data_IF_009789281512
#
_entry.id   IF_009789281512
#
_cell.length_a   1.000
_cell.length_b   1.000
_cell.length_c   1.000
_cell.angle_alpha   90.00
_cell.angle_beta   90.00
_cell.angle_gamma   90.00
#
_symmetry.space_group_name_H-M   'P 1'
#
loop_
_entity.id
_entity.type
_entity.pdbx_description
1 polymer ?
#
# COMPACT_ATOMS: atom_id res chain seq x y z
N UNK A 1 29.52 8.59 -37.59
CA UNK A 1 28.58 10.02 -37.52
C UNK A 1 29.15 11.33 -37.25
N UNK A 2 29.73 11.94 -37.73
CA UNK A 2 30.22 13.23 -37.50
C UNK A 2 28.77 14.16 -37.07
N UNK A 3 28.97 14.35 -36.28
CA UNK A 3 28.09 15.73 -35.46
C UNK A 3 29.06 17.16 -36.83
N UNK A 4 28.19 16.96 -38.07
CA UNK A 4 28.43 18.64 -38.17
C UNK A 4 27.96 19.59 -37.76
N UNK A 5 28.92 20.54 -37.42
CA UNK A 5 28.56 22.05 -36.42
C UNK A 5 26.50 22.25 -37.00
N UNK A 6 26.54 22.43 -35.27
CA UNK A 6 24.91 22.12 -35.39
C UNK A 6 24.63 23.78 -35.00
N UNK A 7 23.93 24.94 -35.71
CA UNK A 7 23.63 26.09 -35.09
C UNK A 7 22.32 26.38 -34.51
N UNK A 8 22.66 26.74 -33.60
CA UNK A 8 21.22 26.77 -32.44
C UNK A 8 21.07 28.66 -32.49
N UNK A 9 19.44 29.01 -33.01
CA UNK A 9 19.67 30.37 -32.70
C UNK A 9 18.11 30.16 -31.94
N UNK A 10 18.35 31.50 -31.02
CA UNK A 10 16.72 31.77 -30.29
C UNK A 10 17.22 32.92 -30.07
N UNK A 11 15.87 33.49 -29.73
CA UNK A 11 15.05 35.21 -29.29
C UNK A 11 15.54 35.14 -27.60
N UNK A 12 16.16 35.69 -26.69
CA UNK A 12 16.07 35.93 -25.33
C UNK A 12 15.98 37.27 -25.17
N UNK A 13 15.09 37.04 -24.19
CA UNK A 13 14.75 38.73 -23.25
C UNK A 13 15.71 39.69 -22.85
N UNK A 14 16.31 40.90 -23.21
CA UNK A 14 17.12 41.55 -22.85
C UNK A 14 17.44 41.70 -21.26
N UNK A 15 16.26 41.22 -20.52
CA UNK A 15 17.26 40.75 -19.18
C UNK A 15 18.19 39.91 -18.92
N UNK A 16 17.55 38.13 -20.07
CA UNK A 16 18.56 37.71 -20.01
C UNK A 16 20.18 37.76 -20.53
N UNK A 17 19.88 38.50 -21.99
CA UNK A 17 21.36 39.22 -22.45
C UNK A 17 21.64 39.81 -21.82
N UNK A 18 21.60 40.55 -20.74
CA UNK A 18 22.83 41.54 -19.79
C UNK A 18 23.10 40.40 -18.78
N UNK A 19 22.67 39.69 -18.18
CA UNK A 19 22.83 38.83 -17.43
C UNK A 19 24.25 37.89 -18.45
N UNK A 20 23.74 37.36 -19.40
CA UNK A 20 24.60 36.41 -20.14
C UNK A 20 25.91 37.40 -20.59
N UNK A 21 25.65 38.56 -20.80
CA UNK A 21 27.13 39.38 -20.86
C UNK A 21 27.62 39.66 -19.96
N UNK A 22 26.95 39.68 -18.43
CA UNK A 22 27.67 40.34 -17.27
C UNK A 22 28.33 38.91 -16.78
N UNK A 23 27.72 37.42 -17.17
CA UNK A 23 28.48 36.28 -16.47
C UNK A 23 29.72 36.04 -17.79
N UNK A 24 29.86 36.60 -18.95
CA UNK A 24 30.62 36.12 -19.68
C UNK A 24 31.84 37.34 -19.82
N UNK A 25 31.87 38.68 -19.09
CA UNK A 25 32.77 39.40 -18.56
C UNK A 25 33.31 38.48 -17.40
N UNK A 26 32.54 38.41 -16.27
CA UNK A 26 33.32 37.46 -15.19
C UNK A 26 33.98 36.33 -15.21
N UNK A 27 33.14 35.55 -16.29
CA UNK A 27 34.29 34.16 -16.31
C UNK A 27 35.36 34.38 -17.46
N UNK A 28 35.30 35.44 -18.14
CA UNK A 28 36.36 35.35 -19.51
C UNK A 28 36.11 34.63 -20.70
N UNK A 29 34.68 33.65 -20.31
CA UNK A 29 34.40 32.99 -21.33
C UNK A 29 33.27 33.52 -22.55
N UNK A 30 33.60 32.78 -23.77
CA UNK A 30 32.32 33.89 -24.70
C UNK A 30 31.22 33.22 -24.69
N UNK A 31 30.26 34.15 -25.06
CA UNK A 31 28.63 33.45 -24.67
C UNK A 31 28.58 32.19 -25.37
N UNK A 32 28.90 31.93 -26.46
CA UNK A 32 29.16 30.60 -27.20
C UNK A 32 29.23 29.14 -26.40
N UNK A 33 30.33 29.64 -26.02
CA UNK A 33 31.16 28.32 -24.74
C UNK A 33 30.11 28.40 -23.43
N UNK A 34 29.88 29.40 -23.04
CA UNK A 34 28.69 29.27 -21.65
C UNK A 34 27.52 28.73 -21.82
N UNK A 35 26.71 28.73 -23.24
CA UNK A 35 25.72 27.75 -23.58
C UNK A 35 26.10 26.84 -23.76
N UNK A 36 27.21 26.36 -24.74
CA UNK A 36 27.32 25.10 -24.82
C UNK A 36 27.40 24.18 -23.50
N UNK A 37 27.85 25.08 -22.43
CA UNK A 37 28.69 24.48 -21.68
C UNK A 37 27.22 24.53 -20.51
N UNK A 38 26.36 25.18 -20.87
CA UNK A 38 25.20 24.77 -20.14
C UNK A 38 24.10 24.14 -20.87
N UNK A 39 23.99 23.92 -21.92
CA UNK A 39 23.73 22.64 -22.64
C UNK A 39 23.94 21.16 -22.56
N UNK A 40 25.24 21.09 -22.64
CA UNK A 40 26.19 20.15 -22.04
C UNK A 40 25.23 19.35 -20.73
N UNK A 41 25.94 20.81 -19.56
CA UNK A 41 25.15 20.34 -17.78
C UNK A 41 23.78 19.46 -17.78
N UNK A 42 22.97 20.54 -18.90
CA UNK A 42 21.11 19.93 -18.96
C UNK A 42 21.53 18.75 -19.19
N UNK A 43 21.92 18.50 -19.87
CA UNK A 43 21.86 17.09 -21.09
C UNK A 43 22.45 15.75 -19.92
N UNK A 44 23.48 16.56 -19.32
CA UNK A 44 24.05 15.28 -18.50
C UNK A 44 23.09 15.07 -17.19
N UNK A 45 22.12 16.37 -16.77
CA UNK A 45 21.37 16.31 -15.48
C UNK A 45 20.20 15.33 -16.04
N UNK A 46 19.79 15.22 -17.26
CA UNK A 46 18.84 14.80 -18.18
C UNK A 46 19.24 13.24 -17.76
N UNK A 47 20.21 12.96 -18.32
CA UNK A 47 20.84 11.51 -18.92
C UNK A 47 20.83 10.93 -17.17
N UNK A 48 21.25 11.39 -16.23
CA UNK A 48 21.01 11.06 -14.62
C UNK A 48 19.48 10.66 -14.27
N UNK A 49 18.85 11.46 -14.63
CA UNK A 49 17.38 11.27 -14.35
C UNK A 49 16.76 10.07 -14.81
N UNK A 50 17.47 10.09 -16.49
CA UNK A 50 17.22 8.37 -17.02
C UNK A 50 17.29 7.46 -16.25
N UNK A 51 18.03 7.34 -14.95
CA UNK A 51 18.58 6.27 -14.00
C UNK A 51 17.36 5.41 -13.34
N UNK A 52 16.03 6.19 -13.37
CA UNK A 52 14.97 5.65 -13.37
C UNK A 52 14.61 4.07 -13.57
N UNK A 53 15.60 3.55 -14.51
CA UNK A 53 15.54 2.16 -14.16
C UNK A 53 16.23 1.68 -12.53
N UNK A 54 16.47 2.20 -11.56
CA UNK A 54 16.40 1.92 -10.22
C UNK A 54 15.30 2.33 -9.95
N UNK A 55 14.41 2.81 -10.26
CA UNK A 55 13.05 2.67 -9.90
C UNK A 55 12.20 1.96 -9.60
N UNK A 56 12.10 1.54 -11.31
CA UNK A 56 11.23 0.35 -11.78
C UNK A 56 11.76 -0.69 -11.28
N UNK A 57 13.08 -1.02 -11.28
CA UNK A 57 13.63 -2.36 -9.88
C UNK A 57 12.93 -2.17 -8.93
N UNK A 58 12.83 -1.25 -7.82
CA UNK A 58 12.18 -0.92 -6.59
C UNK A 58 10.87 -1.28 -6.54
N UNK A 59 10.06 -0.69 -7.80
CA UNK A 59 8.46 -1.27 -7.96
C UNK A 59 8.57 -2.02 -8.06
N UNK A 60 9.49 -2.92 -9.08
CA UNK A 60 8.56 -4.37 -9.19
C UNK A 60 9.34 -5.27 -7.87
N UNK A 61 10.11 -5.40 -7.68
CA UNK A 61 10.51 -5.62 -5.91
C UNK A 61 9.09 -5.44 -5.46
N UNK A 62 8.98 -4.57 -4.80
CA UNK A 62 7.99 -3.60 -4.09
C UNK A 62 6.71 -4.88 -4.32
N UNK A 63 6.41 -4.66 -5.49
CA UNK A 63 4.85 -5.53 -6.16
C UNK A 63 5.00 -6.87 -5.77
N UNK A 64 6.06 -7.53 -5.66
CA UNK A 64 6.37 -8.88 -5.51
C UNK A 64 6.28 -9.31 -4.06
N UNK A 65 6.96 -8.37 -3.13
CA UNK A 65 6.68 -8.42 -1.69
C UNK A 65 5.42 -7.99 -1.45
N UNK A 66 4.61 -7.53 -1.98
CA UNK A 66 3.07 -7.20 -1.52
C UNK A 66 2.53 -8.38 -1.96
N UNK A 67 2.42 -8.77 -3.16
CA UNK A 67 2.04 -10.40 -3.75
C UNK A 67 2.11 -11.38 -3.05
N UNK A 68 2.98 -11.72 -2.28
CA UNK A 68 4.13 -12.34 -1.24
C UNK A 68 2.95 -12.06 0.23
N UNK A 69 3.38 -11.33 0.75
CA UNK A 69 2.36 -10.72 1.46
C UNK A 69 0.84 -11.25 1.91
N UNK A 70 0.26 -10.88 0.44
CA UNK A 70 -1.27 -11.39 0.53
C UNK A 70 -1.13 -12.75 0.53
N UNK A 71 -0.37 -13.40 -0.03
CA UNK A 71 -0.61 -14.92 -0.51
C UNK A 71 -0.45 -14.86 0.94
N UNK A 72 0.28 -14.93 2.34
CA UNK A 72 0.69 -15.10 3.65
C UNK A 72 -0.36 -14.89 4.84
N UNK A 73 -0.93 -13.90 4.25
CA UNK A 73 -2.38 -13.52 4.56
C UNK A 73 -3.39 -14.32 4.57
N UNK A 74 -3.83 -14.37 2.76
CA UNK A 74 -4.56 -15.71 2.94
C UNK A 74 -4.26 -16.80 3.39
N UNK A 75 -3.10 -17.30 3.45
CA UNK A 75 -2.50 -18.43 4.42
C UNK A 75 -3.65 -18.77 5.49
N UNK A 76 -3.07 -17.52 6.20
CA UNK A 76 -3.67 -16.84 7.98
C UNK A 76 -5.49 -17.43 7.84
N UNK A 77 -6.26 -17.01 7.16
CA UNK A 77 -7.87 -17.47 7.17
C UNK A 77 -8.01 -18.77 7.54
N UNK A 78 -7.71 -19.77 6.85
CA UNK A 78 -8.03 -21.05 7.79
C UNK A 78 -7.72 -21.57 9.04
N UNK A 79 -6.61 -21.17 9.35
CA UNK A 79 -6.16 -20.77 10.97
C UNK A 79 -7.18 -19.96 11.78
N UNK A 80 -6.90 -18.82 11.41
CA UNK A 80 -8.20 -17.99 12.50
C UNK A 80 -9.85 -18.90 12.09
N UNK A 81 -10.39 -20.13 11.21
CA UNK A 81 -11.40 -20.48 11.50
C UNK A 81 -11.25 -21.79 12.04
N UNK A 82 -10.15 -22.38 12.45
CA UNK A 82 -9.74 -23.08 13.47
C UNK A 82 -10.11 -22.41 14.62
N UNK A 83 -9.16 -21.73 14.70
CA UNK A 83 -8.85 -21.12 16.31
C UNK A 83 -10.57 -20.50 17.30
N UNK A 84 -11.27 -20.64 15.81
CA UNK A 84 -13.04 -19.41 16.42
C UNK A 84 -13.63 -20.94 16.90
N UNK A 85 -13.53 -22.08 15.45
CA UNK A 85 -13.91 -22.77 15.97
C UNK A 85 -13.76 -24.19 17.28
N UNK A 86 -12.33 -23.66 17.82
CA UNK A 86 -12.40 -24.15 18.95
C UNK A 86 -12.74 -23.50 19.71
N UNK A 87 -12.57 -22.02 19.55
CA UNK A 87 -13.44 -20.98 20.81
C UNK A 87 -14.89 -21.46 21.47
N UNK A 88 -15.42 -21.95 20.24
CA UNK A 88 -16.82 -22.13 20.41
C UNK A 88 -16.90 -23.52 20.85
N UNK A 89 -16.40 -24.02 20.74
CA UNK A 89 -16.23 -25.93 21.59
C UNK A 89 -15.95 -25.96 22.81
N UNK A 90 -14.80 -24.50 23.06
CA UNK A 90 -14.54 -24.13 24.67
C UNK A 90 -15.52 -23.97 25.30
N UNK A 91 -16.11 -22.74 24.82
CA UNK A 91 -17.69 -22.23 25.34
C UNK A 91 -18.77 -23.61 25.45
N UNK A 92 -18.97 -24.28 24.51
CA UNK A 92 -20.15 -25.25 24.85
C UNK A 92 -19.34 -26.00 25.98
N UNK A 93 -17.87 -26.97 26.03
CA UNK A 93 -18.13 -27.13 27.27
C UNK A 93 -17.92 -26.60 28.58
N UNK A 94 -17.59 -25.36 28.85
CA UNK A 94 -17.59 -24.05 29.98
C UNK A 94 -19.19 -24.60 30.12
N UNK A 95 -20.12 -24.40 29.41
CA UNK A 95 -21.61 -23.77 29.37
C UNK A 95 -22.06 -25.59 30.46
N UNK A 96 -21.22 -26.87 29.86
CA UNK A 96 -21.75 -28.03 30.16
C UNK A 96 -21.03 -27.92 31.73
N UNK A 97 -19.56 -27.52 31.49
CA UNK A 97 -18.92 -28.48 32.88
C UNK A 97 -19.54 -26.96 34.19
N UNK A 98 -19.56 -25.74 34.02
CA UNK A 98 -19.89 -24.53 34.52
C UNK A 98 -20.84 -24.12 34.28
N UNK A 99 -22.43 -24.24 34.61
CA UNK A 99 -23.40 -23.75 34.49
C UNK A 99 -23.60 -22.87 34.75
N UNK A 100 -22.70 -22.14 35.94
CA UNK A 100 -23.01 -20.70 36.73
C UNK A 100 -21.36 -19.70 36.51
N UNK A 101 -21.24 -19.36 35.35
CA UNK A 101 -20.17 -18.54 34.96
C UNK A 101 -21.10 -17.21 34.06
N UNK A 102 -21.37 -16.51 35.01
CA UNK A 102 -21.98 -14.98 35.15
C UNK A 102 -21.02 -14.24 34.00
N UNK A 103 -20.88 -14.98 32.77
CA UNK A 103 -19.75 -13.89 31.98
C UNK A 103 -20.63 -12.16 31.66
N UNK A 104 -19.73 -11.20 32.32
CA UNK A 104 -19.99 -9.30 32.13
C UNK A 104 -20.78 -9.13 31.26
N UNK A 105 -21.87 -8.70 30.86
CA UNK A 105 -21.91 -8.46 29.61
C UNK A 105 -21.20 -6.96 29.27
N UNK A 106 -19.92 -6.76 29.80
CA UNK A 106 -19.18 -5.35 29.18
C UNK A 106 -18.01 -5.69 28.09
N UNK A 107 -18.38 -6.68 27.98
CA UNK A 107 -17.17 -7.16 26.40
C UNK A 107 -17.76 -6.81 25.02
N UNK A 108 -17.35 -6.00 24.22
CA UNK A 108 -17.97 -5.68 22.90
C UNK A 108 -18.37 -6.90 22.26
N UNK A 109 -17.92 -8.06 22.20
CA UNK A 109 -18.37 -9.24 21.82
C UNK A 109 -19.72 -9.66 22.55
N UNK A 110 -20.60 -9.52 23.50
CA UNK A 110 -21.45 -10.07 24.08
C UNK A 110 -22.95 -8.66 23.82
N UNK A 111 -22.30 -7.55 23.36
CA UNK A 111 -23.64 -6.67 22.78
C UNK A 111 -23.82 -7.25 21.04
N UNK A 112 -22.80 -7.73 20.29
CA UNK A 112 -23.17 -8.10 19.21
C UNK A 112 -24.31 -9.67 19.02
N UNK A 113 -23.69 -10.41 19.72
CA UNK A 113 -25.06 -11.49 20.20
C UNK A 113 -26.18 -11.61 20.79
N UNK A 114 -25.98 -10.20 21.10
CA UNK A 114 -27.73 -9.44 21.56
C UNK A 114 -28.62 -8.70 20.76
N UNK A 115 -27.63 -8.34 19.64
CA UNK A 115 -28.16 -7.47 18.63
C UNK A 115 -28.73 -8.55 17.36
N UNK A 116 -28.04 -10.11 17.09
CA UNK A 116 -29.06 -10.84 15.98
C UNK A 116 -29.88 -11.41 16.67
N UNK A 117 -30.86 -11.09 16.16
CA UNK A 117 -32.43 -11.64 16.26
C UNK A 117 -32.88 -12.97 16.86
N UNK A 118 -33.68 -12.46 17.92
CA UNK A 118 -35.20 -13.08 18.68
C UNK A 118 -35.97 -13.32 17.42
N UNK A 119 -35.54 -14.18 16.73
CA UNK A 119 -36.08 -15.25 15.71
C UNK A 119 -36.13 -16.76 15.12
N UNK A 120 -35.81 -17.04 16.51
CA UNK A 120 -35.78 -18.27 16.02
C UNK A 120 -36.82 -19.04 17.16
N UNK A 121 -38.21 -19.23 16.70
CA UNK A 121 -38.90 -20.02 17.31
C UNK A 121 -38.54 -21.32 17.49
N UNK A 122 -38.82 -21.65 18.68
CA UNK A 122 -38.69 -23.34 19.13
C UNK A 122 -39.12 -24.22 18.46
N UNK A 123 -38.65 -25.17 17.51
CA UNK A 123 -38.77 -26.54 16.81
C UNK A 123 -39.47 -27.15 17.76
N UNK A 124 -41.02 -26.97 17.70
CA UNK A 124 -41.60 -28.18 18.62
C UNK A 124 -41.27 -29.72 18.58
N UNK A 125 -40.33 -30.38 19.07
CA UNK A 125 -40.08 -31.67 18.93
C UNK A 125 -39.35 -32.02 20.05
N UNK A 126 -40.34 -31.96 21.03
CA UNK A 126 -40.42 -33.18 22.46
C UNK A 126 -41.67 -33.41 22.81
N UNK A 127 -42.63 -33.82 21.80
CA UNK A 127 -43.87 -34.49 22.08
C UNK A 127 -43.60 -35.57 22.08
N UNK A 128 -42.96 -36.59 21.42
CA UNK A 128 -42.95 -38.10 21.24
C UNK A 128 -42.35 -38.81 21.91
N UNK A 129 -41.79 -38.61 23.15
CA UNK A 129 -40.93 -39.01 24.15
C UNK A 129 -41.67 -39.27 25.93
N UNK A 130 -43.27 -38.54 25.68
CA UNK A 130 -44.01 -39.06 26.62
C UNK A 130 -45.39 -39.64 25.59
N UNK A 131 -45.42 -41.10 25.22
CA UNK A 131 -46.32 -42.05 25.32
C UNK A 131 -45.36 -43.26 25.02
N UNK A 132 -46.09 -44.54 26.00
CA UNK A 132 -47.62 -44.71 26.99
C UNK A 132 -47.12 -45.17 28.31
N UNK A 133 -47.53 -44.98 29.31
CA UNK A 133 -48.34 -45.61 30.28
C UNK A 133 -48.84 -47.11 29.88
#
# INVERSE_FOLDING_TARGET
MSLENIKIETTISPEWAERLNQLSLETGSSLEELVQEAIGQYLEKIKVSDNSDSVDLQYLNLQKELLTLQKKVQSLEPLLHQVTKLEVKIIGIEKIVMPKLSISPSSTCAQLLIHDNDQDEPDEILTDFLGDC
#
